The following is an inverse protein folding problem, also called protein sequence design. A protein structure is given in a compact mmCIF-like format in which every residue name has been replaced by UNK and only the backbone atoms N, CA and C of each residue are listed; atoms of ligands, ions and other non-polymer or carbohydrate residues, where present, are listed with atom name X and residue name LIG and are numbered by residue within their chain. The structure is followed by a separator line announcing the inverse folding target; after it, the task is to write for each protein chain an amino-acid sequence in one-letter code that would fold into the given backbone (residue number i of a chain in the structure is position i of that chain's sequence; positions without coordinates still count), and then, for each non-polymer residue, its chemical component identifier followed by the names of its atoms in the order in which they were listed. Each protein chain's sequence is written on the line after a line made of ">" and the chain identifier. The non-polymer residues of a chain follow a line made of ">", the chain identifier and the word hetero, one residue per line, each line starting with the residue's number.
data_IF_739325372693
#
_entry.id   IF_739325372693
#
_cell.length_a   1.000
_cell.length_b   1.000
_cell.length_c   1.000
_cell.angle_alpha   90.00
_cell.angle_beta   90.00
_cell.angle_gamma   90.00
#
_symmetry.space_group_name_H-M   'P 1'
#
loop_
_entity.id
_entity.type
_entity.pdbx_description
1 polymer ?
#
# COMPACT_ATOMS: atom_id res chain seq x y z
N UNK A 1 6.62 -24.40 -12.12
CA UNK A 1 7.49 -25.13 -13.30
C UNK A 1 7.58 -24.12 -14.53
N UNK A 2 6.79 -23.14 -14.63
CA UNK A 2 6.95 -22.35 -15.50
C UNK A 2 8.33 -21.23 -15.60
N UNK A 3 7.93 -20.65 -14.09
CA UNK A 3 9.05 -19.40 -13.46
C UNK A 3 10.44 -20.29 -13.65
N UNK A 4 10.77 -21.37 -13.79
CA UNK A 4 12.06 -22.33 -13.43
C UNK A 4 12.75 -22.37 -14.92
N UNK A 5 12.17 -22.75 -15.65
CA UNK A 5 12.39 -22.83 -17.06
C UNK A 5 12.57 -21.24 -17.55
N UNK A 6 11.80 -20.39 -17.03
CA UNK A 6 12.31 -18.99 -17.65
C UNK A 6 13.65 -18.92 -16.73
N UNK A 7 13.60 -18.89 -15.38
CA UNK A 7 15.21 -18.77 -15.11
C UNK A 7 16.26 -19.63 -15.58
N UNK A 8 15.99 -20.64 -16.19
CA UNK A 8 17.10 -21.42 -16.69
C UNK A 8 17.64 -20.44 -18.18
N UNK A 9 16.36 -20.24 -18.69
CA UNK A 9 16.54 -19.47 -19.79
C UNK A 9 17.34 -17.80 -19.92
N UNK A 10 17.27 -17.64 -19.01
CA UNK A 10 18.31 -16.14 -17.97
C UNK A 10 19.06 -16.25 -17.30
N UNK A 11 19.52 -17.54 -16.76
CA UNK A 11 20.39 -17.50 -15.47
C UNK A 11 21.49 -16.37 -15.83
N UNK A 12 22.46 -16.19 -17.13
CA UNK A 12 23.29 -15.19 -17.21
C UNK A 12 22.82 -13.96 -16.74
N UNK A 13 21.32 -13.91 -17.09
CA UNK A 13 21.38 -12.87 -16.37
C UNK A 13 21.00 -12.37 -14.80
N UNK A 14 20.75 -13.39 -14.40
CA UNK A 14 20.27 -13.90 -13.22
C UNK A 14 21.88 -13.15 -12.47
N UNK A 15 22.63 -13.77 -13.01
CA UNK A 15 24.45 -13.91 -12.36
C UNK A 15 24.82 -12.41 -12.49
N UNK A 16 24.32 -11.99 -13.69
CA UNK A 16 24.75 -10.34 -14.06
C UNK A 16 24.57 -9.69 -12.41
N UNK A 17 23.17 -9.64 -12.04
CA UNK A 17 22.75 -9.20 -10.54
C UNK A 17 23.18 -9.51 -9.11
N UNK A 18 23.92 -10.40 -9.31
CA UNK A 18 24.45 -11.12 -8.26
C UNK A 18 25.26 -9.73 -7.54
N UNK A 19 26.65 -9.30 -8.24
CA UNK A 19 27.31 -8.66 -7.96
C UNK A 19 26.58 -7.12 -7.13
N UNK A 20 25.67 -6.75 -7.85
CA UNK A 20 24.24 -5.58 -7.51
C UNK A 20 24.24 -5.95 -6.10
N UNK A 21 23.20 -7.34 -6.04
CA UNK A 21 22.91 -7.87 -4.46
C UNK A 21 23.59 -7.59 -3.72
N UNK A 22 24.85 -8.18 -3.83
CA UNK A 22 25.96 -8.46 -2.92
C UNK A 22 26.47 -6.32 -2.71
N UNK A 23 26.23 -5.52 -3.35
CA UNK A 23 26.69 -4.11 -3.46
C UNK A 23 25.81 -3.35 -2.33
N UNK A 24 24.66 -3.99 -2.04
CA UNK A 24 23.73 -3.39 -1.39
C UNK A 24 24.50 -3.39 0.16
N UNK A 25 24.50 -2.20 0.34
CA UNK A 25 25.49 -1.71 1.48
C UNK A 25 24.70 -1.69 2.96
N UNK A 26 24.64 -1.79 3.76
CA UNK A 26 23.93 -1.50 5.45
C UNK A 26 23.73 -0.26 4.99
N UNK A 27 24.18 0.52 4.69
CA UNK A 27 24.10 2.06 4.67
C UNK A 27 22.92 2.35 3.73
N UNK A 28 23.10 1.93 2.55
CA UNK A 28 21.51 1.68 1.78
C UNK A 28 20.28 1.45 2.42
N UNK A 29 21.14 0.41 3.30
CA UNK A 29 19.12 -0.50 3.51
C UNK A 29 18.72 0.57 4.86
N UNK A 30 19.91 1.11 5.68
CA UNK A 30 19.69 2.79 6.58
C UNK A 30 18.95 3.57 5.76
N UNK A 31 19.34 3.65 5.16
CA UNK A 31 18.76 5.14 4.20
C UNK A 31 17.15 4.89 3.81
N UNK A 32 16.90 3.27 3.68
CA UNK A 32 15.71 2.93 3.56
C UNK A 32 14.94 2.98 4.17
N UNK A 33 14.99 2.27 5.06
CA UNK A 33 15.00 2.36 6.85
C UNK A 33 14.19 3.70 7.21
N UNK A 34 15.05 4.70 7.03
CA UNK A 34 14.90 6.08 7.36
C UNK A 34 13.19 6.61 6.77
N UNK A 35 12.98 6.32 5.45
CA UNK A 35 11.73 6.45 5.35
C UNK A 35 10.63 5.81 5.75
N UNK A 36 10.80 4.33 6.17
CA UNK A 36 9.86 3.71 6.50
C UNK A 36 9.88 4.59 8.34
N UNK A 37 10.44 4.36 8.81
CA UNK A 37 10.64 5.54 10.18
C UNK A 37 9.80 6.29 10.17
N UNK A 38 9.99 7.25 8.97
CA UNK A 38 9.09 8.72 9.19
C UNK A 38 7.56 8.19 8.65
N UNK A 39 7.36 7.20 8.76
CA UNK A 39 6.27 6.74 8.38
C UNK A 39 5.09 6.37 9.64
N UNK A 40 6.13 5.78 10.35
CA UNK A 40 5.75 4.73 11.60
C UNK A 40 6.16 5.57 13.19
N UNK A 41 5.01 5.64 13.65
CA UNK A 41 5.28 5.95 15.21
C UNK A 41 6.81 5.72 15.99
N UNK A 42 7.00 7.10 16.68
CA UNK A 42 8.60 6.92 17.40
C UNK A 42 8.71 5.71 17.52
N UNK A 43 7.86 4.99 18.48
CA UNK A 43 8.10 3.86 19.49
C UNK A 43 8.55 2.51 18.74
N UNK A 44 7.83 2.44 17.41
CA UNK A 44 8.25 1.13 16.62
C UNK A 44 9.17 1.42 16.42
N UNK A 45 10.27 0.62 16.59
CA UNK A 45 11.94 0.05 16.21
C UNK A 45 11.88 -1.64 15.47
N UNK A 46 13.28 -1.31 14.64
CA UNK A 46 13.21 -3.00 14.39
C UNK A 46 14.91 -2.78 14.75
N UNK A 47 15.11 -4.34 15.70
CA UNK A 47 16.10 -4.54 16.76
C UNK A 47 17.26 -4.84 15.03
N UNK A 48 16.60 -6.20 14.39
CA UNK A 48 17.72 -6.78 13.19
C UNK A 48 16.30 -6.62 12.29
N UNK A 49 17.07 -6.25 10.98
CA UNK A 49 16.41 -6.84 9.52
C UNK A 49 16.58 -7.19 8.91
N UNK A 50 16.39 -8.65 7.91
CA UNK A 50 16.43 -9.22 7.22
C UNK A 50 16.31 -9.26 5.90
N UNK A 51 17.11 -9.28 4.97
CA UNK A 51 16.25 -8.91 3.77
C UNK A 51 17.01 -10.42 2.66
N UNK A 52 15.61 -10.92 2.16
CA UNK A 52 16.32 -12.61 1.70
C UNK A 52 15.69 -12.31 0.23
N UNK A 53 16.72 -12.46 -0.62
CA UNK A 53 16.90 -12.37 -1.75
C UNK A 53 16.47 -13.69 -2.82
N UNK A 54 15.49 -14.12 -3.54
CA UNK A 54 15.42 -15.41 -4.12
C UNK A 54 14.67 -15.57 -5.39
N UNK A 55 14.66 -16.32 -5.90
CA UNK A 55 14.42 -16.58 -7.09
C UNK A 55 13.40 -17.46 -8.00
N UNK A 56 11.81 -17.03 -8.29
CA UNK A 56 11.11 -17.73 -8.81
C UNK A 56 10.18 -18.07 -7.94
N UNK A 57 10.15 -17.61 -6.53
CA UNK A 57 9.33 -18.07 -5.51
C UNK A 57 7.74 -17.56 -5.48
N UNK A 58 7.81 -16.57 -6.12
CA UNK A 58 6.21 -15.65 -5.85
C UNK A 58 6.76 -14.47 -7.11
N UNK A 59 4.97 -14.07 -7.33
CA UNK A 59 4.58 -13.12 -8.30
C UNK A 59 5.00 -11.91 -7.72
N UNK A 60 4.91 -11.57 -7.00
CA UNK A 60 5.39 -10.51 -6.27
C UNK A 60 7.01 -9.58 -5.96
N UNK A 61 7.24 -8.62 -6.14
CA UNK A 61 8.00 -8.07 -6.11
C UNK A 61 9.21 -8.24 -4.44
N UNK A 62 8.08 -7.53 -3.40
CA UNK A 62 8.03 -8.21 -2.31
C UNK A 62 7.22 -8.85 -1.30
N UNK A 63 7.49 -8.97 0.03
CA UNK A 63 6.74 -9.39 1.09
C UNK A 63 7.14 -9.60 2.03
N UNK A 64 6.52 -9.38 3.55
CA UNK A 64 7.19 -9.29 4.68
C UNK A 64 6.88 -10.76 5.65
N UNK A 65 7.58 -11.11 6.39
CA UNK A 65 6.95 -12.42 7.34
C UNK A 65 8.04 -11.28 8.79
N UNK A 66 7.68 -11.28 9.70
CA UNK A 66 8.26 -10.78 11.41
C UNK A 66 9.02 -9.82 10.95
N UNK A 67 10.44 -9.85 10.83
CA UNK A 67 11.56 -8.96 10.87
C UNK A 67 12.19 -9.05 9.60
N UNK A 68 11.57 -9.62 8.90
CA UNK A 68 12.17 -9.99 7.32
C UNK A 68 11.45 -9.85 6.35
N UNK A 69 12.11 -9.03 4.94
CA UNK A 69 11.58 -8.76 3.90
C UNK A 69 12.03 -9.96 2.78
N UNK A 70 11.11 -10.51 1.69
CA UNK A 70 11.56 -11.04 0.57
C UNK A 70 11.29 -10.49 -0.77
N UNK A 71 12.42 -11.00 -1.62
CA UNK A 71 12.67 -9.89 -2.63
C UNK A 71 12.44 -10.99 -3.86
N UNK A 72 11.68 -11.21 -4.87
CA UNK A 72 11.86 -11.97 -5.93
C UNK A 72 12.48 -11.54 -7.33
N UNK A 73 13.83 -12.20 -7.35
CA UNK A 73 14.88 -11.10 -8.30
C UNK A 73 14.44 -11.09 -9.68
N UNK A 74 13.81 -11.89 -10.11
CA UNK A 74 12.72 -12.17 -11.43
C UNK A 74 12.47 -10.79 -11.50
N UNK A 75 11.20 -10.82 -10.59
CA UNK A 75 10.08 -9.21 -11.03
C UNK A 75 11.11 -8.08 -10.76
N UNK A 76 12.40 -8.31 -10.18
CA UNK A 76 13.32 -6.44 -10.06
C UNK A 76 14.37 -7.23 -11.45
N UNK A 77 13.68 -7.65 -12.24
CA UNK A 77 15.01 -7.90 -13.07
C UNK A 77 14.54 -7.18 -14.40
N UNK A 78 13.35 -7.21 -14.40
CA UNK A 78 12.74 -6.70 -15.96
C UNK A 78 12.93 -5.48 -15.72
N UNK A 79 12.96 -4.34 -14.70
CA UNK A 79 13.32 -3.17 -14.93
C UNK A 79 14.31 -2.68 -13.66
N UNK A 80 15.00 -3.09 -13.92
CA UNK A 80 16.10 -2.81 -12.33
C UNK A 80 16.25 -1.47 -12.06
N UNK A 81 16.26 -0.96 -11.13
CA UNK A 81 16.60 0.67 -10.85
C UNK A 81 16.71 0.53 -8.99
N UNK A 82 18.05 0.60 -8.73
CA UNK A 82 18.30 0.75 -7.34
C UNK A 82 17.53 1.58 -6.42
N UNK A 83 16.84 2.43 -6.65
CA UNK A 83 16.02 3.71 -5.94
C UNK A 83 14.41 2.71 -5.74
N UNK A 84 14.27 1.89 -7.07
CA UNK A 84 12.78 1.51 -7.03
C UNK A 84 13.45 -0.20 -5.88
N UNK A 85 14.39 -0.60 -5.80
CA UNK A 85 14.70 -1.53 -5.00
C UNK A 85 14.53 -1.12 -3.64
N UNK A 86 15.29 0.07 -3.50
CA UNK A 86 15.61 0.73 -1.97
C UNK A 86 14.22 0.96 -1.20
N UNK A 87 13.11 1.55 -2.21
CA UNK A 87 11.87 1.86 -2.11
C UNK A 87 11.37 0.40 -1.94
N UNK A 88 11.47 -0.18 -2.16
CA UNK A 88 10.19 -2.00 -2.06
C UNK A 88 11.11 -1.95 -1.06
N UNK A 89 11.95 -1.97 0.02
CA UNK A 89 12.42 -2.56 0.81
C UNK A 89 11.84 -1.77 2.05
N UNK A 90 11.32 -0.46 1.96
CA UNK A 90 11.16 0.59 2.59
C UNK A 90 9.51 0.30 3.20
N UNK A 91 8.97 -0.05 1.73
CA UNK A 91 7.94 -0.27 1.57
C UNK A 91 7.53 -1.29 2.18
N UNK A 92 7.96 -2.72 2.35
CA UNK A 92 8.15 -3.77 2.83
C UNK A 92 8.17 -3.60 4.52
N UNK A 93 9.33 -2.95 4.79
CA UNK A 93 9.53 -2.94 6.45
C UNK A 93 8.11 -1.98 6.97
N UNK A 94 7.87 -0.95 6.04
CA UNK A 94 6.57 -0.28 6.87
C UNK A 94 5.65 -1.04 7.13
N UNK A 95 5.13 -2.23 6.42
CA UNK A 95 4.30 -3.38 6.83
C UNK A 95 4.72 -4.09 8.00
N UNK A 96 6.21 -4.35 8.43
CA UNK A 96 6.63 -5.05 9.38
C UNK A 96 6.24 -4.21 10.62
N UNK A 97 6.73 -2.73 10.50
CA UNK A 97 6.58 -2.04 11.47
C UNK A 97 5.17 -1.52 11.68
N UNK A 98 4.26 -1.44 11.16
CA UNK A 98 2.74 -0.97 10.89
C UNK A 98 1.89 -2.70 11.58
N UNK A 99 3.10 -3.80 11.30
CA UNK A 99 2.53 -5.20 12.02
C UNK A 99 2.57 -5.09 13.68
N UNK A 100 3.54 -4.43 14.06
CA UNK A 100 4.27 -4.36 15.36
C UNK A 100 3.04 -3.84 16.00
N UNK A 101 2.64 -2.49 14.99
CA UNK A 101 1.57 -1.45 15.97
C UNK A 101 0.13 -2.30 16.05
N UNK A 102 -0.38 -2.96 14.67
CA UNK A 102 -1.57 -3.50 14.77
C UNK A 102 -1.50 -4.41 15.55
N UNK A 103 -0.67 -5.11 16.21
CA UNK A 103 -0.78 -6.65 16.78
C UNK A 103 -1.02 -6.26 18.15
N UNK A 104 -1.09 -4.52 18.66
CA UNK A 104 -1.27 -4.28 19.99
C UNK A 104 -2.53 -3.96 20.05
N UNK A 105 -3.37 -3.74 18.70
CA UNK A 105 -4.74 -3.53 18.62
C UNK A 105 -5.88 -4.50 19.15
N UNK A 106 -6.78 -4.03 20.09
CA UNK A 106 -7.89 -4.96 19.93
C UNK A 106 -8.79 -4.72 18.78
N UNK A 107 -8.67 -5.10 17.77
CA UNK A 107 -9.76 -5.05 16.62
C UNK A 107 -11.10 -5.67 16.82
N UNK A 108 -10.75 -6.84 17.55
CA UNK A 108 -12.39 -7.15 18.17
C UNK A 108 -13.63 -6.46 18.42
N UNK A 109 -12.99 -4.94 18.83
CA UNK A 109 -13.88 -3.87 19.08
C UNK A 109 -14.05 -3.32 18.14
N UNK A 110 -13.73 -3.31 16.74
CA UNK A 110 -13.74 -2.49 15.79
C UNK A 110 -15.72 -2.49 15.04
N UNK A 111 -15.99 -1.97 14.75
CA UNK A 111 -17.89 -2.38 13.69
C UNK A 111 -16.98 -2.44 12.30
N UNK A 112 -18.16 -3.04 11.44
CA UNK A 112 -17.73 -3.57 10.19
C UNK A 112 -17.19 -2.31 9.36
N UNK A 113 -17.92 -0.87 9.36
CA UNK A 113 -17.38 -0.19 8.55
C UNK A 113 -16.14 0.37 9.09
N UNK A 114 -15.86 0.55 10.45
CA UNK A 114 -14.11 1.00 10.97
C UNK A 114 -13.12 -0.25 10.86
N UNK A 115 -13.38 -1.31 10.93
CA UNK A 115 -12.71 -2.59 9.93
C UNK A 115 -12.69 -1.95 8.00
N UNK A 116 -13.46 -2.07 7.36
CA UNK A 116 -13.48 -1.30 5.56
C UNK A 116 -12.56 -0.29 5.96
N UNK A 117 -12.60 0.96 6.72
CA UNK A 117 -11.52 1.74 6.65
C UNK A 117 -9.92 1.62 7.05
N UNK A 118 -9.49 0.81 7.70
CA UNK A 118 -8.82 0.10 8.52
C UNK A 118 -7.87 -0.74 7.42
N UNK A 119 -8.38 -1.48 6.70
CA UNK A 119 -8.18 -1.96 5.78
C UNK A 119 -7.50 -1.35 4.73
N UNK A 120 -7.34 -0.20 4.32
CA UNK A 120 -7.01 0.34 3.32
C UNK A 120 -5.84 1.42 3.81
N UNK A 121 -5.45 0.84 4.90
CA UNK A 121 -4.58 2.61 5.61
C UNK A 121 -3.19 1.38 5.42
N UNK A 122 -2.93 -0.25 5.42
CA UNK A 122 -1.38 -0.82 5.29
C UNK A 122 -0.46 -0.27 3.90
N UNK A 123 -1.18 -0.77 2.78
CA UNK A 123 -1.00 -0.26 1.54
C UNK A 123 -0.72 0.87 1.16
N UNK A 124 -1.71 1.57 1.92
CA UNK A 124 -1.94 3.37 1.37
C UNK A 124 -0.87 3.96 2.43
N UNK A 125 -0.81 3.83 3.43
CA UNK A 125 0.47 4.34 4.21
C UNK A 125 1.87 3.84 3.45
N UNK A 126 1.91 2.55 3.34
CA UNK A 126 3.40 2.23 2.44
C UNK A 126 3.71 2.84 1.28
N UNK A 127 2.57 2.93 0.75
CA UNK A 127 3.16 3.63 -0.90
C UNK A 127 3.25 5.57 -0.38
N UNK A 128 2.20 5.88 0.48
CA UNK A 128 2.51 7.60 0.63
C UNK A 128 4.12 7.75 1.26
N UNK A 129 4.68 6.81 2.33
CA UNK A 129 6.09 7.15 2.88
C UNK A 129 6.64 6.68 2.14
N UNK A 130 7.04 5.04 1.49
CA UNK A 130 8.02 4.81 1.19
C UNK A 130 8.33 5.14 -0.24
N UNK A 131 7.01 5.09 -0.97
CA UNK A 131 7.36 5.53 -2.59
C UNK A 131 7.26 6.87 -2.71
N UNK A 132 6.92 7.90 -1.79
CA UNK A 132 6.65 9.12 -1.91
C UNK A 132 5.79 9.36 -2.86
N UNK A 133 4.37 8.65 -2.47
CA UNK A 133 2.99 8.84 -3.69
C UNK A 133 2.74 10.20 -3.42
N UNK A 134 2.15 10.75 -4.75
CA UNK A 134 1.43 11.85 -5.20
C UNK A 134 0.39 11.33 -5.64
N UNK A 135 -0.61 11.90 -4.51
CA UNK A 135 -1.87 11.90 -5.38
C UNK A 135 -3.00 12.89 -6.13
N UNK A 136 -4.36 12.75 -5.37
CA UNK A 136 -5.21 13.96 -6.00
C UNK A 136 -5.79 14.38 -5.07
N UNK A 137 -5.74 14.32 -3.73
CA UNK A 137 -6.36 14.36 -2.57
C UNK A 137 -4.89 14.91 -1.39
N UNK A 138 -3.86 13.65 -1.51
CA UNK A 138 -2.86 13.65 -1.04
C UNK A 138 -1.53 13.77 -1.59
N UNK A 139 -0.51 14.85 -1.04
CA UNK A 139 0.71 15.15 -1.27
C UNK A 139 2.13 14.06 -1.06
N UNK A 140 3.19 14.59 -1.92
CA UNK A 140 4.43 13.77 -1.84
C UNK A 140 4.70 14.50 -0.33
N UNK A 141 5.60 13.56 0.72
CA UNK A 141 5.86 13.80 1.60
C UNK A 141 7.57 14.61 1.53
N UNK A 142 8.54 14.03 0.72
CA UNK A 142 9.94 14.41 0.40
C UNK A 142 9.83 15.36 -1.03
N UNK A 143 10.68 16.30 -1.08
CA UNK A 143 10.79 16.85 -2.48
C UNK A 143 11.40 16.57 -3.29
N UNK A 144 11.35 15.00 -3.50
CA UNK A 144 12.15 13.89 -4.49
C UNK A 144 11.10 13.63 -5.24
N UNK A 145 12.17 12.90 -6.24
CA UNK A 145 10.81 12.17 -7.59
C UNK A 145 10.14 11.26 -6.37
N UNK A 146 8.46 11.74 -7.38
CA UNK A 146 7.25 11.08 -7.17
C UNK A 146 6.53 9.80 -7.36
N UNK A 147 6.83 9.06 -6.53
CA UNK A 147 5.80 7.44 -7.33
C UNK A 147 6.69 6.59 -7.62
N UNK A 148 8.15 6.94 -6.72
CA UNK A 148 9.02 5.49 -6.63
C UNK A 148 8.55 4.05 -6.55
N UNK A 149 9.04 3.43 -8.04
CA UNK A 149 8.21 1.90 -7.63
C UNK A 149 6.65 1.79 -7.54
N UNK A 150 5.74 3.00 -7.94
CA UNK A 150 4.34 2.93 -8.15
C UNK A 150 4.09 1.93 -9.62
N UNK A 151 3.39 1.71 -9.82
CA UNK A 151 3.25 1.22 -11.46
C UNK A 151 2.54 2.16 -12.35
N UNK A 152 3.00 2.64 -12.82
CA UNK A 152 2.76 3.17 -13.77
C UNK A 152 1.07 3.52 -14.63
N UNK A 153 0.89 2.08 -15.21
CA UNK A 153 -0.12 1.65 -15.42
C UNK A 153 -1.33 2.26 -14.72
N UNK A 154 -0.94 1.26 -13.31
CA UNK A 154 -2.09 1.24 -12.43
C UNK A 154 -2.19 2.83 -11.38
N UNK A 155 -1.34 3.47 -11.67
CA UNK A 155 -1.44 4.82 -11.25
C UNK A 155 -2.44 5.71 -12.31
N UNK A 156 -2.21 5.79 -13.39
CA UNK A 156 -2.62 6.06 -14.95
C UNK A 156 -4.56 6.03 -14.35
N UNK A 157 -4.26 4.44 -14.83
CA UNK A 157 -5.55 4.04 -14.58
C UNK A 157 -6.48 4.70 -13.39
N UNK A 158 -6.07 4.87 -12.02
CA UNK A 158 -6.40 5.06 -10.68
C UNK A 158 -6.85 6.47 -10.98
N UNK A 159 -6.36 7.58 -11.82
CA UNK A 159 -6.24 8.57 -11.78
C UNK A 159 -7.30 9.18 -12.84
N UNK A 160 -7.01 8.23 -13.47
CA UNK A 160 -8.51 9.04 -14.96
C UNK A 160 -9.42 8.90 -14.17
N UNK A 161 -9.80 7.32 -13.49
CA UNK A 161 -11.07 6.75 -13.00
C UNK A 161 -11.58 7.07 -11.43
N UNK A 162 -10.54 7.68 -10.84
CA UNK A 162 -11.04 8.09 -9.75
C UNK A 162 -12.88 8.36 -9.19
N UNK A 163 -13.50 9.38 -9.71
CA UNK A 163 -14.55 9.45 -9.88
C UNK A 163 -14.96 7.98 -9.63
N UNK A 164 -15.24 7.13 -10.73
CA UNK A 164 -15.89 5.81 -10.42
C UNK A 164 -15.19 5.02 -9.53
N UNK A 165 -14.49 5.11 -9.14
CA UNK A 165 -13.63 4.26 -8.15
C UNK A 165 -13.75 4.64 -6.50
N UNK A 166 -14.06 6.36 -6.72
CA UNK A 166 -14.64 6.96 -4.98
C UNK A 166 -16.02 6.10 -4.85
N UNK A 167 -16.77 6.92 -6.26
CA UNK A 167 -18.24 6.02 -5.75
C UNK A 167 -18.33 5.09 -5.67
N UNK A 168 -17.50 3.88 -5.98
CA UNK A 168 -17.52 2.58 -5.70
C UNK A 168 -17.26 2.39 -4.04
N UNK A 169 -16.23 3.21 -3.83
CA UNK A 169 -15.82 3.45 -2.20
C UNK A 169 -17.09 3.61 -1.29
N UNK A 170 -17.95 4.59 -1.74
CA UNK A 170 -18.99 5.62 -1.19
C UNK A 170 -20.12 4.48 -1.49
N UNK A 171 -20.58 3.81 -2.33
CA UNK A 171 -21.46 2.24 -2.55
C UNK A 171 -20.66 1.37 -1.51
N UNK A 172 -19.69 0.95 -1.52
CA UNK A 172 -19.23 -0.36 -0.38
C UNK A 172 -19.56 0.19 1.23
N UNK A 173 -19.80 1.83 1.61
CA UNK A 173 -20.35 1.95 3.35
C UNK A 173 -21.33 1.88 3.09
N UNK A 174 -22.21 2.09 2.25
CA UNK A 174 -23.84 2.04 2.03
C UNK A 174 -23.76 0.88 2.47
N UNK A 175 -23.30 -0.33 1.80
CA UNK A 175 -23.66 -1.52 1.70
C UNK A 175 -23.04 -2.08 3.05
N UNK A 176 -22.18 -1.81 3.26
CA UNK A 176 -22.40 -2.09 4.89
C UNK A 176 -22.88 -1.27 6.28
N UNK A 177 -23.36 -0.30 5.76
CA UNK A 177 -24.46 0.11 6.74
C UNK A 177 -25.78 -0.38 6.34
N UNK A 178 -26.16 -0.71 5.10
CA UNK A 178 -27.37 -1.57 4.86
C UNK A 178 -27.50 -2.96 5.73
N UNK A 179 -26.40 -3.32 6.18
CA UNK A 179 -26.36 -4.60 6.98
C UNK A 179 -25.86 -5.89 5.97
N UNK A 180 -25.39 -5.43 4.39
CA UNK A 180 -25.05 -6.15 3.79
C UNK A 180 -23.74 -7.49 3.81
N UNK A 181 -22.93 -6.49 4.87
CA UNK A 181 -21.99 -7.30 4.94
C UNK A 181 -21.98 -7.50 6.30
N UNK A 182 -22.25 -8.63 7.23
CA UNK A 182 -22.84 -8.92 8.24
C UNK A 182 -21.68 -9.14 9.04
N UNK A 183 -20.67 -10.34 8.85
CA UNK A 183 -19.56 -10.38 9.23
C UNK A 183 -17.92 -9.49 8.99
N UNK A 184 -17.32 -9.34 9.76
CA UNK A 184 -16.01 -9.32 8.87
C UNK A 184 -15.32 -10.40 8.08
N UNK A 185 -15.52 -11.46 7.72
CA UNK A 185 -14.94 -12.24 6.91
C UNK A 185 -15.77 -12.20 5.49
N UNK A 186 -17.40 -11.75 5.24
CA UNK A 186 -17.78 -10.91 4.03
C UNK A 186 -17.31 -10.00 3.77
N UNK A 187 -16.75 -9.20 4.57
CA UNK A 187 -16.71 -7.69 3.71
C UNK A 187 -14.90 -8.28 3.67
N UNK A 188 -14.20 -9.01 4.36
CA UNK A 188 -12.90 -9.18 3.97
C UNK A 188 -12.95 -10.02 2.54
N UNK A 189 -13.63 -10.21 2.17
CA UNK A 189 -13.84 -11.50 1.08
C UNK A 189 -14.32 -10.32 -0.27
N UNK A 190 -15.30 -9.76 0.04
CA UNK A 190 -15.54 -8.51 -0.81
C UNK A 190 -14.52 -7.49 -1.07
N UNK A 191 -13.51 -7.26 -0.15
CA UNK A 191 -12.53 -6.30 -0.18
C UNK A 191 -11.46 -7.07 -1.03
N UNK A 192 -11.03 -8.02 -0.66
CA UNK A 192 -9.68 -9.13 -1.61
C UNK A 192 -10.11 -9.21 -3.07
N UNK A 193 -12.04 -9.01 -3.53
CA UNK A 193 -12.51 -9.58 -4.74
C UNK A 193 -12.14 -8.16 -5.54
N UNK A 194 -12.46 -7.25 -5.18
CA UNK A 194 -12.50 -5.47 -5.76
C UNK A 194 -11.05 -4.88 -5.35
N UNK A 195 -10.94 -4.72 -4.32
CA UNK A 195 -9.73 -3.62 -3.42
C UNK A 195 -8.58 -4.45 -3.62
N UNK A 196 -8.17 -5.57 -3.86
CA UNK A 196 -7.09 -5.78 -3.37
C UNK A 196 -6.92 -7.21 -4.99
N UNK A 197 -7.64 -6.59 -5.91
CA UNK A 197 -7.99 -7.12 -6.95
C UNK A 197 -6.88 -6.40 -8.40
N UNK A 198 -5.63 -7.23 -8.85
CA UNK A 198 -5.19 -6.11 -10.06
C UNK A 198 -5.74 -6.55 -11.11
N UNK A 199 -7.27 -6.81 -11.57
CA UNK A 199 -7.97 -6.99 -12.54
C UNK A 199 -8.99 -5.53 -12.30
N UNK A 200 -8.89 -4.95 -13.89
CA UNK A 200 -10.15 -4.27 -13.92
C UNK A 200 -11.25 -4.57 -14.20
N UNK A 201 -12.66 -4.16 -13.92
CA UNK A 201 -13.65 -4.14 -14.14
C UNK A 201 -14.11 -4.11 -15.81
N UNK A 202 -13.27 -3.41 -16.35
CA UNK A 202 -13.20 -3.00 -17.91
C UNK A 202 -13.16 -4.21 -18.67
N UNK A 203 -13.99 -4.72 -19.26
CA UNK A 203 -14.11 -5.72 -19.90
C UNK A 203 -14.42 -4.88 -21.58
N UNK A 204 -13.38 -4.48 -21.66
CA UNK A 204 -13.34 -4.12 -22.85
C UNK A 204 -12.71 -5.52 -24.13
N UNK A 205 -13.57 -5.77 -24.67
CA UNK A 205 -12.50 -6.91 -26.04
C UNK A 205 -12.12 -8.28 -25.70
N UNK A 206 -12.75 -8.65 -24.24
CA UNK A 206 -12.11 -10.09 -24.10
C UNK A 206 -10.92 -10.34 -23.36
N UNK A 207 -9.87 -9.61 -23.15
CA UNK A 207 -9.04 -9.49 -22.31
C UNK A 207 -9.23 -8.33 -21.41
N UNK A 208 -8.80 -9.23 -20.02
CA UNK A 208 -8.61 -8.35 -18.50
C UNK A 208 -7.41 -7.60 -18.68
N UNK A 209 -7.79 -6.40 -18.07
CA UNK A 209 -6.60 -5.63 -18.46
C UNK A 209 -6.01 -5.39 -16.76
N UNK A 210 -4.94 -6.27 -16.98
CA UNK A 210 -4.57 -6.85 -15.46
C UNK A 210 -3.74 -5.35 -14.75
N UNK A 211 -3.72 -4.55 -13.77
CA UNK A 211 -3.17 -4.00 -13.23
C UNK A 211 -1.75 -4.64 -12.15
N UNK A 212 -0.22 -3.43 -12.46
CA UNK A 212 0.48 -4.28 -11.78
C UNK A 212 0.33 -3.92 -10.20
N UNK A 213 -0.44 -2.94 -9.62
CA UNK A 213 -1.11 -2.35 -7.94
C UNK A 213 -2.39 -2.94 -8.56
N UNK A 214 -2.94 -3.16 -7.23
CA UNK A 214 -4.64 -3.08 -6.74
C UNK A 214 -4.85 -2.15 -6.35
N UNK A 215 -6.23 -1.44 -6.32
CA UNK A 215 -6.53 -0.05 -5.91
C UNK A 215 -6.73 0.09 -4.28
N UNK A 216 -6.39 -0.88 -3.26
CA UNK A 216 -6.35 -0.05 -2.24
C UNK A 216 -5.09 0.23 -1.94
N UNK A 217 -4.17 0.25 -2.53
CA UNK A 217 -2.88 1.08 -2.75
C UNK A 217 -3.33 2.73 -2.46
N UNK A 218 -3.81 2.84 -3.72
CA UNK A 218 -4.23 4.31 -4.46
C UNK A 218 -5.31 4.85 -3.20
N UNK A 219 -6.33 4.46 -3.08
CA UNK A 219 -7.26 5.01 -2.54
C UNK A 219 -7.06 5.39 -0.92
N UNK A 220 -6.46 3.58 -0.05
CA UNK A 220 -6.04 4.26 1.07
C UNK A 220 -5.03 5.67 1.65
N UNK A 221 -4.01 5.30 0.05
CA UNK A 221 -2.81 6.69 0.19
C UNK A 221 -3.52 7.99 -0.64
N UNK A 222 -4.97 8.26 -0.55
CA UNK A 222 -5.97 9.25 -0.71
C UNK A 222 -6.19 9.95 0.65
N UNK A 223 -7.28 8.61 1.22
CA UNK A 223 -7.90 8.73 2.21
C UNK A 223 -7.34 9.26 3.31
N UNK A 224 -5.97 7.96 3.79
CA UNK A 224 -5.32 7.90 5.03
C UNK A 224 -4.13 9.17 4.94
N UNK A 225 -3.72 9.37 3.67
CA UNK A 225 -2.75 10.17 3.63
C UNK A 225 -3.23 12.03 3.32
N UNK A 226 -4.66 11.96 3.20
CA UNK A 226 -5.04 13.77 3.46
C UNK A 226 -5.67 13.48 5.33
N UNK A 227 -5.78 12.38 5.76
CA UNK A 227 -5.62 12.60 7.02
C UNK A 227 -4.48 13.23 7.72
N UNK A 228 -3.23 12.59 7.19
CA UNK A 228 -1.93 12.56 7.34
C UNK A 228 -1.26 14.25 6.90
N UNK A 229 -1.81 14.93 6.34
CA UNK A 229 -1.26 15.99 5.64
C UNK A 229 -2.38 16.85 5.75
N UNK A 230 -3.41 16.69 6.86
CA UNK A 230 -3.68 17.71 7.36
C UNK A 230 -3.77 17.52 9.03
N UNK A 231 -3.27 16.72 9.54
CA UNK A 231 -3.13 16.49 11.25
C UNK A 231 -1.90 16.20 11.38
N UNK A 232 -0.84 15.72 10.68
CA UNK A 232 0.00 14.97 10.79
C UNK A 232 0.51 13.89 11.62
N UNK A 233 1.34 13.12 12.07
CA UNK A 233 1.53 11.74 11.81
C UNK A 233 0.53 11.52 13.45
N UNK A 234 1.39 12.12 14.23
CA UNK A 234 0.89 11.43 15.73
C UNK A 234 -1.42 11.01 15.68
N UNK A 235 -1.64 12.57 15.26
CA UNK A 235 -3.06 12.03 15.20
C UNK A 235 -3.69 11.11 13.84
N UNK A 236 -2.82 10.68 12.71
CA UNK A 236 -3.05 9.99 11.45
C UNK A 236 -3.04 8.19 13.06
N UNK A 237 -2.37 7.86 13.59
CA UNK A 237 -2.33 7.14 14.31
C UNK A 237 -3.15 6.91 15.30
N UNK A 238 -3.73 8.11 16.26
CA UNK A 238 -4.52 7.83 17.01
C UNK A 238 -5.91 7.17 16.18
N UNK A 239 -6.08 8.12 15.15
CA UNK A 239 -7.09 7.32 14.46
C UNK A 239 -7.15 5.98 14.00
N UNK A 240 -6.11 5.48 14.07
CA UNK A 240 -5.62 4.08 13.38
C UNK A 240 -6.13 3.48 14.62
N UNK A 241 -5.65 4.51 15.78
CA UNK A 241 -5.95 3.28 17.08
C UNK A 241 -7.32 3.41 17.04
N UNK A 242 -7.92 4.17 17.23
CA UNK A 242 -9.17 4.72 17.16
C UNK A 242 -10.28 5.05 16.13
N UNK A 243 -10.57 3.86 15.26
CA UNK A 243 -11.06 4.50 13.93
C UNK A 243 -12.04 5.05 13.90
N UNK A 244 -13.15 4.98 15.13
CA UNK A 244 -14.49 5.51 15.07
C UNK A 244 -14.03 7.36 14.85
N UNK A 245 -13.10 7.78 15.06
CA UNK A 245 -12.80 9.07 14.81
C UNK A 245 -12.36 9.18 13.28
N UNK A 246 -12.43 8.34 12.49
CA UNK A 246 -12.27 8.29 10.98
C UNK A 246 -12.99 9.15 9.86
N UNK A 247 -14.20 8.75 10.17
CA UNK A 247 -15.13 9.44 9.49
C UNK A 247 -15.18 10.81 9.47
N UNK A 248 -15.49 11.54 10.63
CA UNK A 248 -15.02 12.76 11.41
C UNK A 248 -13.83 13.82 11.03
N UNK A 249 -12.79 13.39 10.90
CA UNK A 249 -11.79 13.65 10.65
C UNK A 249 -11.11 13.43 9.48
N UNK A 250 -11.54 12.50 8.47
CA UNK A 250 -11.55 12.39 6.79
C UNK A 250 -12.72 13.32 6.46
N UNK A 251 -14.29 13.59 6.57
CA UNK A 251 -15.04 14.60 6.37
C UNK A 251 -14.50 16.00 6.62
N UNK A 252 -13.68 16.25 7.80
CA UNK A 252 -13.21 17.89 8.44
C UNK A 252 -12.04 17.97 6.98
N UNK A 253 -10.91 16.90 6.33
CA UNK A 253 -9.86 17.23 5.58
C UNK A 253 -10.39 17.19 4.56
N UNK A 254 -11.03 16.74 3.51
CA UNK A 254 -11.92 16.57 2.51
C UNK A 254 -12.61 18.47 2.32
N UNK A 255 -13.47 18.40 3.20
CA UNK A 255 -13.97 20.33 3.55
C UNK A 255 -12.91 21.00 3.36
N UNK A 256 -11.86 21.01 4.28
CA UNK A 256 -10.31 22.25 4.77
C UNK A 256 -9.73 22.21 2.83
N UNK A 257 -10.07 21.58 2.52
CA UNK A 257 -9.02 21.14 0.93
C UNK A 257 -10.51 21.64 0.03
N UNK A 258 -11.58 21.86 -0.16
CA UNK A 258 -12.50 22.24 -0.83
C UNK A 258 -13.19 21.48 -1.78
N UNK A 259 -13.10 20.27 -1.57
CA UNK A 259 -13.66 18.80 -2.24
C UNK A 259 -14.81 18.21 -1.39
N UNK A 260 -15.92 18.85 -1.32
CA UNK A 260 -17.00 18.56 -0.73
C UNK A 260 -17.95 17.49 -1.02
N UNK A 261 -17.43 17.34 -3.02
CA UNK A 261 -18.06 16.62 -3.45
C UNK A 261 -17.45 14.90 -3.25
N UNK A 262 -16.82 14.78 -1.89
CA UNK A 262 -15.88 13.91 -1.76
C UNK A 262 -16.71 13.20 -0.03
N UNK A 263 -17.06 14.07 0.10
CA UNK A 263 -17.88 13.74 2.03
C UNK A 263 -18.31 12.52 1.86
N UNK A 264 -17.89 11.23 2.58
CA UNK A 264 -18.66 10.35 2.98
C UNK A 264 -19.91 10.87 3.71
N UNK A 265 -21.38 10.60 3.56
CA UNK A 265 -22.46 10.99 4.25
C UNK A 265 -22.35 10.37 5.70
N UNK A 266 -22.91 11.07 6.30
CA UNK A 266 -22.89 10.85 7.87
C UNK A 266 -24.19 10.12 8.25
N UNK A 267 -24.53 9.24 9.55
CA UNK A 267 -26.12 8.03 9.38
C UNK A 267 -26.73 9.35 10.27
#
# INVERSE_FOLDING_TARGET
>A
MASFQYVLKNIDKYKALMPFIESISAEKVRAALKKTKKGLPEEIGFEEVELIFSIGLGPSMGWFYKNYSHYDVIEFFKDFNEEILLSTIAHEYHHVGYRILSSNLDESTFTVEETFYSLFSGEGLAIKYCNNYKGLLTTNIYNEIANIGVDEKSYKYFMEEFKTIYEKFLSDIQDIRSGKFKTEEKLVQMFMKYWMSTRTNRVKDNEPDDLGQSLNYFIGAEIWGLIHDTYGKEKLYEILKNPSLFLSCYNKAVSNIGRNDLLIPEV
#
